data_IF_250157390573
#
_entry.id   IF_250157390573
#
_cell.length_a   1.000
_cell.length_b   1.000
_cell.length_c   1.000
_cell.angle_alpha   90.00
_cell.angle_beta   90.00
_cell.angle_gamma   90.00
#
_symmetry.space_group_name_H-M   'P 1'
#
loop_
_entity.id
_entity.type
_entity.pdbx_description
1 polymer ?
#
# COMPACT_ATOMS: atom_id res chain seq x y z
N UNK A 1 31.07 -2.26 -2.78
CA UNK A 1 30.41 -2.62 -3.35
C UNK A 1 29.18 -1.77 -3.50
N UNK A 2 28.58 -1.92 -4.39
CA UNK A 2 27.26 -1.09 -4.28
C UNK A 2 26.03 -1.56 -3.33
N UNK A 3 25.94 -2.42 -2.55
CA UNK A 3 24.76 -2.88 -1.95
C UNK A 3 24.48 -1.80 -1.43
N UNK A 4 24.73 -0.78 -1.05
CA UNK A 4 24.04 -0.23 -0.05
C UNK A 4 22.96 0.56 -0.84
N UNK A 5 22.98 0.67 -2.43
CA UNK A 5 21.66 0.78 -2.87
C UNK A 5 20.49 0.24 -2.63
N UNK A 6 19.37 0.42 -2.55
CA UNK A 6 18.06 -0.26 -2.93
C UNK A 6 17.78 -0.61 -4.50
N UNK A 7 17.83 -1.75 -4.18
CA UNK A 7 17.97 -2.70 -5.52
C UNK A 7 16.76 -2.82 -5.89
N UNK A 8 15.87 -1.84 -6.55
CA UNK A 8 13.96 -2.03 -6.95
C UNK A 8 13.61 -3.73 -7.86
N UNK A 9 14.96 -4.15 -8.29
CA UNK A 9 14.59 -5.00 -9.05
C UNK A 9 13.87 -6.36 -8.15
N UNK A 10 14.45 -6.00 -6.98
CA UNK A 10 13.92 -7.83 -5.83
C UNK A 10 12.99 -7.25 -5.62
N UNK A 11 12.24 -5.94 -5.39
CA UNK A 11 11.35 -5.75 -5.06
C UNK A 11 10.18 -6.05 -5.78
N UNK A 12 9.13 -6.93 -4.87
CA UNK A 12 7.55 -7.46 -5.42
C UNK A 12 7.20 -6.46 -5.82
N UNK A 13 5.87 -6.27 -6.69
CA UNK A 13 5.20 -5.18 -7.03
C UNK A 13 3.87 -6.20 -7.45
N UNK A 14 2.73 -6.17 -6.35
CA UNK A 14 1.38 -6.12 -6.37
C UNK A 14 1.03 -6.17 -7.60
N UNK A 15 0.28 -7.48 -8.11
CA UNK A 15 -0.18 -6.97 -9.65
C UNK A 15 -1.61 -7.22 -9.33
N UNK A 16 -2.18 -7.77 -7.89
CA UNK A 16 -3.84 -8.04 -8.44
C UNK A 16 -4.58 -6.83 -6.96
N UNK A 17 -5.80 -7.23 -7.05
CA UNK A 17 -6.29 -6.54 -5.80
C UNK A 17 -5.98 -7.23 -4.72
N UNK A 18 -5.89 -8.26 -4.54
CA UNK A 18 -5.54 -9.60 -3.46
C UNK A 18 -4.25 -9.09 -2.85
N UNK A 19 -3.16 -8.88 -4.18
CA UNK A 19 -1.71 -8.68 -3.68
C UNK A 19 -1.68 -7.20 -3.05
N UNK A 20 -2.82 -6.46 -3.34
CA UNK A 20 -2.86 -4.67 -2.82
C UNK A 20 -3.17 -4.76 -1.37
N UNK A 21 -4.50 -5.57 -1.45
CA UNK A 21 -4.98 -5.59 0.25
C UNK A 21 -3.83 -6.03 1.20
N UNK A 22 -3.04 -7.32 0.43
CA UNK A 22 -1.82 -8.09 1.32
C UNK A 22 -1.39 -7.36 1.44
N UNK A 23 -0.79 -6.34 0.57
CA UNK A 23 0.74 -5.21 0.59
C UNK A 23 -0.03 -4.30 2.60
N UNK A 24 -1.40 -4.33 1.70
CA UNK A 24 -1.90 -3.15 3.18
C UNK A 24 -1.79 -3.36 4.52
N UNK A 25 -2.11 -4.98 4.34
CA UNK A 25 -2.07 -5.79 5.59
C UNK A 25 -0.77 -5.34 6.26
N UNK A 26 -0.09 -5.69 5.37
CA UNK A 26 1.56 -5.98 5.90
C UNK A 26 1.96 -4.57 6.26
N UNK A 27 1.37 -3.31 5.83
CA UNK A 27 2.01 -2.33 6.21
C UNK A 27 1.52 -1.99 7.08
N UNK A 28 -0.04 -2.28 7.65
CA UNK A 28 -0.84 -2.27 8.99
C UNK A 28 0.46 -2.80 9.98
N UNK A 29 0.71 -3.84 10.20
CA UNK A 29 1.86 -4.32 11.18
C UNK A 29 2.69 -3.58 11.12
N UNK A 30 3.75 -3.21 10.27
CA UNK A 30 4.94 -2.18 10.10
C UNK A 30 4.64 -1.07 10.31
N UNK A 31 3.77 -0.39 10.36
CA UNK A 31 3.71 1.41 10.61
C UNK A 31 4.13 1.35 11.50
N UNK A 32 4.40 2.53 11.74
CA UNK A 32 4.57 3.40 10.97
C UNK A 32 6.34 3.78 10.21
N UNK A 33 7.32 2.82 10.24
CA UNK A 33 8.89 2.72 9.92
C UNK A 33 8.74 2.06 9.13
N UNK A 34 7.68 0.52 9.26
CA UNK A 34 7.53 -0.37 7.83
C UNK A 34 9.05 -0.51 7.79
N UNK A 35 9.64 -1.33 8.71
CA UNK A 35 10.99 -2.09 8.77
C UNK A 35 11.25 -3.20 8.72
N UNK A 36 11.51 -3.92 7.88
CA UNK A 36 11.45 -5.84 8.23
C UNK A 36 12.42 -5.97 9.24
N UNK A 37 11.45 -7.10 9.29
CA UNK A 37 12.41 -8.16 10.50
C UNK A 37 13.34 -8.87 10.53
N UNK A 38 13.45 -9.57 9.27
CA UNK A 38 14.41 -10.26 8.61
C UNK A 38 15.94 -9.77 8.31
N UNK A 39 16.43 -10.19 8.99
CA UNK A 39 18.16 -9.42 9.08
C UNK A 39 18.75 -9.64 7.67
N UNK A 40 18.30 -11.00 7.36
CA UNK A 40 18.95 -10.66 5.64
C UNK A 40 18.04 -10.40 4.66
N UNK A 41 16.78 -9.98 4.85
CA UNK A 41 15.68 -9.17 4.17
C UNK A 41 16.03 -7.95 3.04
N UNK A 42 15.23 -8.11 2.11
CA UNK A 42 15.80 -6.31 1.48
C UNK A 42 15.32 -5.46 2.73
N UNK A 43 16.04 -4.70 2.91
CA UNK A 43 15.58 -3.37 3.51
C UNK A 43 14.58 -2.38 3.41
N UNK A 44 13.42 -2.93 4.52
CA UNK A 44 12.27 -1.99 3.73
C UNK A 44 12.05 -0.44 4.69
N UNK A 45 11.19 0.26 4.35
CA UNK A 45 10.84 1.62 4.64
C UNK A 45 9.79 2.19 4.03
N UNK A 46 9.63 3.06 4.63
CA UNK A 46 8.13 4.20 4.23
C UNK A 46 8.62 4.13 2.92
N UNK A 47 9.60 4.71 2.27
CA UNK A 47 10.04 4.52 0.72
C UNK A 47 9.41 3.30 0.15
N UNK A 48 10.25 2.63 -0.20
CA UNK A 48 9.80 1.26 -0.12
C UNK A 48 8.22 0.54 -0.80
N UNK A 49 8.11 1.02 0.57
CA UNK A 49 6.28 0.69 0.93
C UNK A 49 5.36 0.98 -0.09
N UNK A 50 5.82 2.26 0.30
CA UNK A 50 4.55 3.41 -1.15
C UNK A 50 4.87 2.85 -2.12
N UNK A 51 6.38 2.97 -2.79
CA UNK A 51 6.47 2.47 -3.69
C UNK A 51 5.82 1.27 -4.52
N UNK A 52 5.98 0.47 -3.59
CA UNK A 52 5.09 -0.93 -3.96
C UNK A 52 3.69 -0.92 -3.83
N UNK A 53 3.41 -0.03 -3.20
CA UNK A 53 1.55 0.12 -3.05
C UNK A 53 1.54 1.25 -4.01
N UNK A 54 2.41 2.38 -4.94
CA UNK A 54 1.63 2.80 -5.69
C UNK A 54 1.89 2.09 -6.73
N UNK A 55 3.04 1.45 -7.16
CA UNK A 55 3.41 0.84 -8.52
C UNK A 55 1.82 -0.04 -8.47
N UNK A 56 1.82 -0.68 -8.09
CA UNK A 56 0.62 -1.87 -7.44
C UNK A 56 -0.46 -1.12 -8.06
N UNK A 57 -0.87 0.00 -7.81
CA UNK A 57 -2.35 0.90 -7.79
C UNK A 57 -2.31 0.74 -9.72
N UNK A 58 -1.29 1.38 -9.79
CA UNK A 58 -0.87 1.52 -11.23
C UNK A 58 -1.07 0.49 -12.34
N UNK A 59 -0.92 -1.05 -12.05
CA UNK A 59 -0.97 -1.76 -12.44
C UNK A 59 -2.16 -2.38 -12.66
N UNK A 60 -3.24 -2.01 -11.45
CA UNK A 60 -4.70 -2.41 -12.08
C UNK A 60 -5.38 -1.40 -11.84
N UNK A 61 -5.00 -0.01 -12.45
CA UNK A 61 -5.80 0.98 -12.62
C UNK A 61 -6.66 0.96 -13.43
N UNK A 62 -6.50 0.29 -14.42
CA UNK A 62 -7.73 0.05 -15.85
C UNK A 62 -8.64 -0.69 -14.95
N UNK A 63 -8.80 -1.30 -14.18
CA UNK A 63 -9.65 -2.16 -13.17
C UNK A 63 -10.51 -2.00 -12.43
N UNK A 64 -9.82 -0.86 -11.71
CA UNK A 64 -10.36 0.18 -10.82
C UNK A 64 -10.98 1.12 -11.53
N UNK A 65 -10.88 1.76 -12.48
CA UNK A 65 -10.89 2.85 -13.27
C UNK A 65 -10.81 4.15 -12.85
N UNK A 66 -10.70 5.07 -13.36
CA UNK A 66 -10.15 6.10 -13.22
C UNK A 66 -10.38 7.14 -11.70
N UNK A 67 -11.89 7.04 -11.40
CA UNK A 67 -12.20 7.60 -10.37
C UNK A 67 -11.61 7.09 -8.75
N UNK A 68 -11.79 5.64 -8.82
CA UNK A 68 -11.52 5.03 -7.82
C UNK A 68 -10.07 4.83 -7.83
N UNK A 69 -9.15 4.83 -9.03
CA UNK A 69 -7.84 5.01 -9.08
C UNK A 69 -7.59 6.20 -8.32
N UNK A 70 -8.06 7.48 -8.79
CA UNK A 70 -7.65 8.60 -8.22
C UNK A 70 -7.71 8.71 -6.79
N UNK A 71 -8.83 8.29 -5.97
CA UNK A 71 -8.99 8.06 -4.84
C UNK A 71 -8.46 7.25 -4.11
N UNK A 72 -7.49 6.55 -4.25
CA UNK A 72 -6.88 5.86 -3.54
C UNK A 72 -5.54 5.85 -3.67
N UNK A 73 -4.96 7.02 -4.77
CA UNK A 73 -3.96 7.32 -4.95
C UNK A 73 -3.68 8.63 -3.68
N UNK A 74 -4.88 9.05 -3.59
CA UNK A 74 -5.31 10.36 -3.01
C UNK A 74 -5.02 10.08 -1.30
N UNK A 75 -5.50 8.95 -1.00
CA UNK A 75 -5.44 8.29 0.22
C UNK A 75 -4.33 7.52 0.55
N UNK A 76 -3.40 7.05 -0.71
CA UNK A 76 -2.36 6.82 -0.02
C UNK A 76 -0.96 7.73 0.08
N UNK A 77 -1.22 9.08 0.05
CA UNK A 77 -0.75 10.11 -0.22
C UNK A 77 -1.03 10.97 1.65
N UNK A 78 -2.13 10.82 1.75
CA UNK A 78 -2.61 11.09 3.01
C UNK A 78 -2.16 10.19 3.99
N UNK A 79 -2.21 8.84 3.73
CA UNK A 79 -1.76 7.90 4.58
C UNK A 79 -0.47 8.10 4.62
N UNK A 80 1.10 8.06 3.79
CA UNK A 80 1.82 8.44 3.82
C UNK A 80 2.15 9.67 4.82
N UNK A 81 1.67 10.74 4.64
CA UNK A 81 1.46 11.99 5.41
C UNK A 81 1.33 12.05 6.67
N UNK A 82 0.24 11.20 7.40
CA UNK A 82 0.38 10.81 8.39
C UNK A 82 1.32 9.77 9.01
N UNK A 83 1.39 8.63 8.70
CA UNK A 83 3.08 8.20 9.30
C UNK A 83 3.94 9.05 9.39
N UNK A 84 4.40 9.64 7.86
CA UNK A 84 5.25 10.66 8.56
C UNK A 84 5.61 11.61 9.37
N UNK A 85 4.38 12.00 9.71
CA UNK A 85 4.05 13.23 10.90
C UNK A 85 3.77 12.03 12.13
N UNK A 86 4.07 10.96 12.12
CA UNK A 86 4.22 10.43 13.88
C UNK A 86 5.14 9.13 13.75
N UNK A 87 6.29 9.47 13.83
CA UNK A 87 7.33 8.40 13.31
C UNK A 87 7.18 7.14 14.24
N UNK A 88 7.09 7.65 15.36
CA UNK A 88 7.21 7.09 16.57
C UNK A 88 6.04 6.39 16.89
N UNK A 89 4.71 6.60 16.19
CA UNK A 89 3.84 5.79 16.90
C UNK A 89 2.94 6.43 18.38
N UNK A 90 2.98 7.99 18.25
CA UNK A 90 2.55 8.74 19.72
C UNK A 90 1.78 9.56 19.50
N UNK A 91 1.25 9.93 18.05
CA UNK A 91 0.38 10.83 17.90
C UNK A 91 -0.95 10.42 17.38
N UNK A 92 -2.17 11.18 16.98
CA UNK A 92 -3.44 10.63 16.55
C UNK A 92 -2.98 10.46 14.55
N UNK A 93 -1.86 10.82 14.36
CA UNK A 93 -1.62 10.96 13.13
C UNK A 93 -1.57 9.68 12.79
N UNK A 94 -0.65 8.38 13.79
CA UNK A 94 -0.27 7.39 13.50
C UNK A 94 -1.84 6.26 13.28
N UNK A 95 -2.95 6.41 14.03
CA UNK A 95 -4.20 6.19 13.93
C UNK A 95 -4.44 6.50 12.68
N UNK A 96 -4.60 7.86 12.67
CA UNK A 96 -5.24 8.33 10.95
C UNK A 96 -4.77 7.53 10.16
N UNK A 97 -3.50 6.90 9.58
CA UNK A 97 -2.77 6.45 8.51
C UNK A 97 -3.26 5.01 8.90
N UNK A 98 -3.79 4.56 10.28
CA UNK A 98 -4.02 2.91 10.08
C UNK A 98 -5.60 2.87 9.11
N UNK A 99 -6.07 3.89 10.00
CA UNK A 99 -7.60 3.75 9.47
C UNK A 99 -7.70 3.98 8.10
N UNK A 100 -6.54 4.73 7.17
CA UNK A 100 -6.87 5.11 5.94
C UNK A 100 -6.13 3.38 5.21
N UNK A 101 -5.55 2.84 5.71
CA UNK A 101 -5.02 1.19 5.28
C UNK A 101 -6.57 0.44 5.17
N UNK A 102 -7.00 0.71 6.41
CA UNK A 102 -8.76 0.02 6.48
C UNK A 102 -9.69 0.14 5.15
N UNK A 103 -9.71 1.81 5.16
CA UNK A 103 -10.42 1.96 4.11
C UNK A 103 -10.35 1.90 2.46
N UNK A 104 -8.62 1.60 2.41
CA UNK A 104 -8.27 1.64 1.20
C UNK A 104 -8.88 0.26 0.90
N UNK A 105 -8.31 -0.87 1.74
CA UNK A 105 -8.32 -2.11 1.84
C UNK A 105 -10.26 -2.52 1.41
N UNK A 106 -11.51 -1.43 2.12
CA UNK A 106 -12.91 -1.77 1.76
C UNK A 106 -12.92 -1.37 0.52
N UNK A 107 -12.57 -0.53 -0.04
CA UNK A 107 -12.39 0.26 -1.69
C UNK A 107 -12.18 -0.78 -1.96
N UNK A 108 -11.40 -1.82 -2.42
CA UNK A 108 -9.94 -2.57 -2.56
C UNK A 108 -11.49 -3.90 -2.90
N UNK A 109 -11.62 -4.01 -2.15
CA UNK A 109 -12.31 -5.50 -2.17
C UNK A 109 -13.58 -5.30 -2.48
N UNK A 110 -14.13 -4.38 -2.58
CA UNK A 110 -15.09 -3.64 -2.89
C UNK A 110 -15.64 -4.14 -4.47
N UNK A 111 -14.49 -3.04 -5.12
CA UNK A 111 -14.10 -3.24 -6.28
C UNK A 111 -14.03 -4.53 -7.04
N UNK A 112 -13.26 -5.43 -6.52
CA UNK A 112 -13.01 -6.66 -6.70
C UNK A 112 -14.53 -7.20 -6.78
N UNK A 113 -15.61 -7.07 -6.11
CA UNK A 113 -16.81 -7.80 -6.29
C UNK A 113 -17.20 -7.33 -7.05
N UNK A 114 -17.62 -5.97 -7.23
CA UNK A 114 -18.00 -5.78 -8.52
C UNK A 114 -17.83 -6.14 -10.09
N UNK A 115 -16.69 -6.27 -9.72
CA UNK A 115 -16.15 -7.02 -11.22
C UNK A 115 -16.76 -8.64 -11.46
N UNK A 116 -17.24 -9.16 -10.70
CA UNK A 116 -17.32 -10.62 -10.58
C UNK A 116 -18.80 -9.90 -11.49
N UNK A 117 -19.21 -10.93 -12.46
CA UNK A 117 -20.01 -10.39 -13.24
C UNK A 117 -21.06 -10.97 -13.51
N UNK A 118 -21.34 -10.58 -13.51
CA UNK A 118 -21.90 -10.29 -13.90
C UNK A 118 -22.63 -10.81 -14.38
N UNK A 119 -22.87 -11.06 -14.42
CA UNK A 119 -23.00 -11.35 -14.91
C UNK A 119 -24.33 -11.37 -15.18
N UNK A 120 -24.83 -11.24 -15.12
CA UNK A 120 -24.77 -11.00 -15.20
C UNK A 120 -25.48 -10.26 -15.15
N UNK A 121 -25.03 -9.97 -15.31
CA UNK A 121 -25.23 -8.78 -14.98
C UNK A 121 -25.67 -9.22 -15.94
#
# INVERSE_FOLDING_TARGET
MSSSKIDYSTIYIPKTVGEIVDQLGSMMLSAPQFKSRLPWAFEENIHSNFYELNEGLKIIRRQLGEETYAQLVEMSDMMRAHFEADPEDKTEDGIKGRVLIDEMSDILLASRRRKVPRGGE
#
